data_IF_556083083374
#
_entry.id   IF_556083083374
#
_cell.length_a   1.000
_cell.length_b   1.000
_cell.length_c   1.000
_cell.angle_alpha   90.00
_cell.angle_beta   90.00
_cell.angle_gamma   90.00
#
_symmetry.space_group_name_H-M   'P 1'
#
loop_
_entity.id
_entity.type
_entity.pdbx_description
1 polymer ?
#
# COMPACT_ATOMS: atom_id res chain seq x y z
N UNK A 1 5.26 -0.36 -0.18
CA UNK A 1 4.98 -0.36 1.14
C UNK A 1 6.09 0.35 2.01
N UNK A 2 7.25 0.41 2.18
CA UNK A 2 8.07 1.61 3.54
C UNK A 2 7.57 2.70 3.27
N UNK A 3 7.46 3.60 1.54
CA UNK A 3 6.63 4.98 1.74
C UNK A 3 5.93 5.40 2.58
N UNK A 4 4.89 4.77 2.44
CA UNK A 4 3.69 4.82 2.48
C UNK A 4 3.25 4.30 3.77
N UNK A 5 3.96 3.81 4.56
CA UNK A 5 4.05 3.47 6.21
C UNK A 5 2.95 4.53 6.94
N UNK A 6 3.48 6.14 6.35
CA UNK A 6 2.55 6.66 7.49
C UNK A 6 0.93 7.08 6.76
N UNK A 7 0.69 6.51 5.21
CA UNK A 7 -0.41 6.50 5.09
C UNK A 7 -1.35 5.54 5.77
N UNK A 8 -0.84 3.97 6.04
CA UNK A 8 -1.34 3.16 6.82
C UNK A 8 -1.44 3.54 8.60
N UNK A 9 -0.51 4.62 9.03
CA UNK A 9 -0.64 4.23 10.47
C UNK A 9 -1.66 5.88 10.43
N UNK A 10 -1.98 7.13 9.75
CA UNK A 10 -2.85 7.75 9.41
C UNK A 10 -4.34 7.17 9.33
N UNK A 11 -4.16 6.20 8.74
CA UNK A 11 -5.33 5.84 8.46
C UNK A 11 -6.19 4.84 9.91
N UNK A 12 -5.25 4.05 10.55
CA UNK A 12 -5.32 3.20 11.68
C UNK A 12 -5.56 3.97 13.14
N UNK A 13 -4.65 5.12 13.04
CA UNK A 13 -4.18 5.76 14.39
C UNK A 13 -3.83 7.47 13.60
N UNK A 14 -5.34 8.12 13.47
CA UNK A 14 -5.34 9.30 12.68
C UNK A 14 -5.17 10.13 14.30
N UNK A 15 -5.05 10.02 15.47
CA UNK A 15 -4.56 10.42 16.81
C UNK A 15 -3.45 10.21 17.64
N UNK A 16 -2.66 10.29 18.02
CA UNK A 16 -1.38 9.51 18.58
C UNK A 16 -2.22 8.09 19.51
N UNK A 17 -2.97 8.54 19.97
CA UNK A 17 -3.56 7.85 20.74
C UNK A 17 -5.50 7.52 20.10
N UNK A 18 -5.69 6.16 19.50
CA UNK A 18 -6.89 6.23 19.31
C UNK A 18 -7.60 4.75 19.40
N UNK A 19 -9.10 5.17 20.30
CA UNK A 19 -9.49 4.27 20.88
C UNK A 19 -10.99 4.03 19.76
N UNK A 20 -11.27 3.28 19.08
CA UNK A 20 -12.96 2.53 18.30
C UNK A 20 -13.61 1.58 19.39
N UNK A 21 -14.63 2.01 19.78
CA UNK A 21 -15.66 0.99 20.58
C UNK A 21 -17.07 1.20 20.65
N UNK A 22 -17.65 0.13 20.96
CA UNK A 22 -19.37 0.24 20.36
C UNK A 22 -20.00 1.09 21.34
N UNK A 23 -18.99 1.39 22.91
CA UNK A 23 -19.61 2.13 23.72
C UNK A 23 -18.47 3.13 24.09
N UNK A 24 -18.80 4.06 25.01
CA UNK A 24 -17.98 5.57 24.80
C UNK A 24 -17.16 5.00 26.22
N UNK A 25 -15.74 5.47 26.26
CA UNK A 25 -14.99 5.60 27.14
C UNK A 25 -15.21 5.09 28.47
N UNK A 26 -15.16 4.24 29.36
CA UNK A 26 -15.33 4.17 31.16
C UNK A 26 -14.92 5.03 31.52
N UNK A 27 -15.16 5.84 32.78
CA UNK A 27 -14.40 6.26 33.93
C UNK A 27 -12.98 5.83 34.59
N UNK A 28 -12.86 4.61 34.09
CA UNK A 28 -12.12 3.12 34.69
C UNK A 28 -11.60 3.77 33.60
N UNK A 29 -11.49 3.28 32.41
CA UNK A 29 -10.97 3.55 31.32
C UNK A 29 -9.85 4.50 31.56
N UNK A 30 -10.50 6.04 31.06
CA UNK A 30 -10.09 7.64 31.22
C UNK A 30 -9.06 7.36 32.73
N UNK A 31 -9.32 6.95 33.62
CA UNK A 31 -8.36 6.97 35.00
C UNK A 31 -7.28 6.29 34.48
N UNK A 32 -7.23 5.01 33.90
CA UNK A 32 -6.11 4.18 33.19
C UNK A 32 -5.44 5.14 32.34
N UNK A 33 -5.57 5.60 31.59
CA UNK A 33 -5.06 6.74 30.55
C UNK A 33 -4.28 7.49 31.28
N UNK A 34 -5.03 8.32 32.05
CA UNK A 34 -4.30 9.74 33.16
C UNK A 34 -3.30 9.17 33.92
N UNK A 35 -4.01 7.75 34.54
CA UNK A 35 -2.63 7.73 35.37
C UNK A 35 -0.95 6.82 34.57
N UNK A 36 -1.46 6.26 33.38
CA UNK A 36 -0.61 5.56 32.36
C UNK A 36 0.72 7.05 31.58
N UNK A 37 -0.33 7.92 31.46
CA UNK A 37 -0.01 9.21 31.09
C UNK A 37 1.05 10.00 32.70
N UNK A 38 0.87 10.35 33.43
CA UNK A 38 1.43 10.58 34.87
C UNK A 38 2.79 9.99 34.88
N UNK A 39 2.66 8.59 34.95
CA UNK A 39 3.67 7.36 34.82
C UNK A 39 4.74 7.77 34.32
N UNK A 40 4.40 8.02 32.97
CA UNK A 40 5.55 8.42 32.24
C UNK A 40 5.96 10.05 31.45
N UNK A 41 5.09 10.55 32.35
CA UNK A 41 5.09 12.44 32.30
C UNK A 41 4.88 13.13 30.81
N UNK A 42 3.77 12.00 30.59
CA UNK A 42 3.35 12.41 29.13
C UNK A 42 1.86 13.53 29.49
N UNK A 43 2.23 14.81 28.50
CA UNK A 43 0.69 15.46 28.47
C UNK A 43 0.05 15.19 27.96
N UNK A 44 -1.37 15.04 27.85
CA UNK A 44 -2.28 14.94 27.25
C UNK A 44 -2.99 16.26 26.92
N UNK A 45 -3.46 16.15 25.09
CA UNK A 45 -4.56 16.91 24.90
C UNK A 45 -5.53 16.47 24.84
N UNK A 46 -6.70 17.91 24.82
CA UNK A 46 -8.18 17.20 25.05
C UNK A 46 -8.80 16.41 23.66
N UNK A 47 -9.55 15.16 24.80
CA UNK A 47 -9.87 14.30 23.62
C UNK A 47 -10.63 14.82 22.26
N UNK A 48 -10.53 14.38 21.08
CA UNK A 48 -11.49 14.02 20.73
C UNK A 48 -12.25 12.96 19.90
N UNK A 49 -13.88 13.58 20.33
CA UNK A 49 -14.97 12.49 20.63
C UNK A 49 -15.90 12.57 19.35
N UNK A 50 -16.30 11.51 18.61
CA UNK A 50 -17.54 11.37 17.70
C UNK A 50 -17.90 9.79 17.65
N UNK A 51 -19.61 10.04 16.99
CA UNK A 51 -19.95 8.96 16.92
C UNK A 51 -20.39 8.67 15.45
N UNK A 52 -19.97 7.42 14.86
CA UNK A 52 -20.39 6.84 13.34
C UNK A 52 -21.62 5.69 13.05
N UNK A 53 -21.66 5.14 12.42
CA UNK A 53 -22.67 4.18 12.08
C UNK A 53 -21.16 3.23 12.71
N UNK A 54 -21.73 1.60 12.93
CA UNK A 54 -20.75 0.59 12.94
C UNK A 54 -20.28 0.61 11.66
N UNK A 55 -18.84 -0.34 11.14
CA UNK A 55 -18.68 -0.34 9.54
C UNK A 55 -19.61 -1.48 8.91
N UNK A 56 -19.87 -1.19 8.13
CA UNK A 56 -20.74 -2.23 7.19
C UNK A 56 -19.82 -2.77 6.12
N UNK A 57 -19.43 -4.06 5.99
CA UNK A 57 -18.38 -4.89 4.69
C UNK A 57 -18.96 -4.77 3.78
N UNK A 58 -18.86 -5.10 2.74
CA UNK A 58 -19.36 -5.32 1.29
C UNK A 58 -18.48 -4.84 0.20
N UNK A 59 -18.95 -4.90 -0.77
CA UNK A 59 -18.90 -4.33 -2.31
C UNK A 59 -19.72 -3.69 -2.98
N UNK A 60 -19.48 -2.98 -4.44
CA UNK A 60 -20.03 -1.45 -4.89
C UNK A 60 -20.32 -2.62 -6.35
N UNK A 61 -21.78 -2.51 -6.71
CA UNK A 61 -22.61 -3.52 -7.52
C UNK A 61 -23.09 -1.43 -8.44
N UNK A 62 -22.84 -1.40 -9.77
CA UNK A 62 -23.79 -0.05 -10.70
C UNK A 62 -23.92 0.67 -8.98
N UNK A 63 -22.93 1.74 -8.50
CA UNK A 63 -23.40 2.54 -7.50
C UNK A 63 -24.32 2.47 -6.28
N UNK A 64 -24.64 0.57 -6.34
CA UNK A 64 -25.49 0.29 -4.79
C UNK A 64 -24.53 -0.07 -4.42
N UNK A 65 -24.55 0.19 -2.75
CA UNK A 65 -23.31 -1.26 -1.84
C UNK A 65 -24.24 -2.08 -1.60
N UNK A 66 -23.70 -3.48 -1.63
CA UNK A 66 -24.51 -4.30 -1.30
C UNK A 66 -23.43 -4.95 0.07
N UNK A 67 -24.30 -4.83 1.06
CA UNK A 67 -24.14 -4.52 2.68
C UNK A 67 -23.88 -6.51 2.37
N UNK A 68 -22.56 -6.89 3.48
CA UNK A 68 -22.70 -8.59 3.65
C UNK A 68 -22.40 -8.49 5.25
N UNK A 69 -22.97 -7.15 6.28
CA UNK A 69 -22.57 -7.27 7.18
C UNK A 69 -21.24 -7.31 8.03
N UNK A 70 -20.93 -7.94 8.95
CA UNK A 70 -19.62 -7.87 9.73
C UNK A 70 -18.89 -8.62 9.16
N UNK A 71 -17.55 -8.61 9.89
CA UNK A 71 -16.50 -9.23 9.40
C UNK A 71 -16.27 -10.35 9.14
N UNK A 72 -17.22 -11.28 9.54
CA UNK A 72 -17.12 -12.65 9.82
C UNK A 72 -17.67 -13.30 8.42
N UNK A 73 -19.02 -12.57 8.13
CA UNK A 73 -19.49 -12.71 6.39
C UNK A 73 -18.89 -12.39 5.62
N UNK A 74 -17.74 -12.02 5.10
CA UNK A 74 -16.69 -11.72 4.35
C UNK A 74 -16.23 -12.72 3.65
N UNK A 75 -16.68 -12.68 2.19
CA UNK A 75 -16.06 -13.25 0.94
C UNK A 75 -15.02 -12.76 0.29
N UNK A 76 -14.83 -13.33 -1.12
CA UNK A 76 -13.93 -12.83 -2.25
C UNK A 76 -14.00 -11.96 -2.52
N UNK A 77 -15.31 -11.12 -2.90
CA UNK A 77 -16.11 -9.91 -3.16
C UNK A 77 -16.58 -8.90 -2.62
N UNK A 78 -15.92 -9.06 -1.12
CA UNK A 78 -15.85 -7.93 -0.21
C UNK A 78 -14.63 -7.13 -0.71
N UNK A 79 -14.89 -5.50 -0.48
CA UNK A 79 -13.63 -4.40 -1.08
C UNK A 79 -13.59 -3.41 -0.21
N UNK A 80 -15.03 -3.38 0.24
CA UNK A 80 -15.36 -1.83 0.84
C UNK A 80 -15.76 -2.01 2.62
N UNK A 81 -15.39 -1.05 3.23
CA UNK A 81 -16.15 -1.22 4.23
C UNK A 81 -16.82 0.65 4.46
N UNK A 82 -18.31 0.43 4.99
CA UNK A 82 -18.87 1.99 4.70
C UNK A 82 -19.28 2.21 5.56
N UNK A 83 -18.77 3.42 6.13
CA UNK A 83 -19.27 4.11 7.36
C UNK A 83 -19.85 5.52 7.48
N UNK A 84 -20.84 5.47 7.86
CA UNK A 84 -21.83 7.16 7.89
C UNK A 84 -21.72 7.74 9.23
N UNK A 85 -21.24 8.78 8.88
CA UNK A 85 -21.59 9.97 9.72
C UNK A 85 -22.72 11.37 9.25
N UNK A 86 -23.05 11.87 10.28
CA UNK A 86 -24.14 12.74 10.27
C UNK A 86 -23.48 14.20 9.89
N UNK A 87 -24.08 14.70 9.06
CA UNK A 87 -23.37 16.57 9.28
C UNK A 87 -23.00 17.45 10.02
N UNK A 88 -24.17 17.11 11.41
CA UNK A 88 -23.71 17.87 12.55
C UNK A 88 -22.23 17.32 13.26
N UNK A 89 -21.80 16.01 13.21
CA UNK A 89 -20.55 15.65 13.59
C UNK A 89 -19.54 16.12 12.45
N UNK A 90 -19.69 15.79 11.16
CA UNK A 90 -18.83 15.99 10.58
C UNK A 90 -18.53 17.80 10.61
N UNK A 91 -19.54 18.47 10.49
CA UNK A 91 -19.30 19.64 10.94
C UNK A 91 -18.24 20.40 11.72
N UNK A 92 -18.61 19.99 13.11
CA UNK A 92 -18.41 19.32 14.50
C UNK A 92 -16.50 19.55 14.33
N UNK A 93 -16.22 18.35 13.47
CA UNK A 93 -14.99 17.90 13.86
C UNK A 93 -13.62 18.75 13.17
N UNK A 94 -15.00 18.42 11.31
CA UNK A 94 -13.61 19.01 10.31
C UNK A 94 -14.03 20.67 10.35
N UNK A 95 -14.52 21.08 11.05
CA UNK A 95 -14.85 22.88 11.37
C UNK A 95 -15.30 23.32 9.55
N UNK A 96 -16.36 22.55 9.56
CA UNK A 96 -16.91 22.97 8.48
C UNK A 96 -18.62 23.58 8.82
N UNK A 97 -19.49 24.07 7.57
CA UNK A 97 -20.46 24.29 8.08
C UNK A 97 -21.65 24.07 6.71
N UNK A 98 -20.90 22.15 6.20
CA UNK A 98 -21.87 21.96 5.55
C UNK A 98 -23.44 21.68 5.83
N UNK A 99 -24.98 21.90 4.81
CA UNK A 99 -25.93 21.37 5.08
C UNK A 99 -26.24 21.17 4.00
N UNK A 100 -27.04 19.63 4.19
CA UNK A 100 -27.45 18.64 3.20
C UNK A 100 -28.78 18.27 3.51
N UNK A 101 -29.23 18.00 2.24
CA UNK A 101 -30.82 17.47 2.03
C UNK A 101 -31.15 16.11 2.46
N UNK A 102 -31.80 15.56 2.97
CA UNK A 102 -32.14 14.17 3.33
C UNK A 102 -31.78 13.42 2.56
N UNK A 103 -31.53 13.98 0.69
CA UNK A 103 -31.37 13.02 -0.57
C UNK A 103 -29.79 13.31 -0.80
N UNK A 104 -29.22 14.30 -0.02
CA UNK A 104 -27.83 14.57 -0.14
C UNK A 104 -26.59 13.57 0.47
N UNK A 105 -25.52 13.73 0.11
CA UNK A 105 -24.53 13.25 0.69
C UNK A 105 -22.80 13.55 -0.04
N UNK A 106 -22.21 13.72 1.10
CA UNK A 106 -20.68 13.70 0.52
C UNK A 106 -20.14 12.50 0.67
N UNK A 107 -19.11 12.09 0.13
CA UNK A 107 -18.71 10.55 0.33
C UNK A 107 -16.93 10.98 -0.11
N UNK A 108 -16.26 10.39 0.82
CA UNK A 108 -14.51 9.98 0.73
C UNK A 108 -14.54 8.87 0.86
N UNK A 109 -13.25 8.62 -0.28
CA UNK A 109 -13.60 7.40 -0.71
C UNK A 109 -12.31 7.36 -1.54
N UNK A 110 -11.06 7.07 -0.86
CA UNK A 110 -9.88 7.32 -1.15
C UNK A 110 -8.50 5.96 -2.12
N UNK A 111 -9.67 5.10 -2.69
CA UNK A 111 -9.20 4.16 -3.13
C UNK A 111 -9.80 3.84 -4.50
N UNK A 112 -11.33 4.69 -4.66
CA UNK A 112 -11.98 5.08 -6.11
C UNK A 112 -13.40 5.60 -5.85
N UNK A 113 -13.31 6.47 -6.63
CA UNK A 113 -14.06 8.06 -6.96
C UNK A 113 -14.86 7.75 -6.50
N UNK A 114 -16.45 7.63 -6.47
CA UNK A 114 -18.05 7.64 -6.19
C UNK A 114 -18.70 8.54 -6.30
N UNK A 115 -19.27 8.32 -7.70
CA UNK A 115 -20.11 10.09 -7.97
C UNK A 115 -21.42 10.10 -8.34
N UNK A 116 -22.47 10.87 -8.84
CA UNK A 116 -23.81 10.68 -8.52
C UNK A 116 -25.06 9.73 -8.19
N UNK A 117 -26.05 9.02 -8.31
CA UNK A 117 -27.25 8.22 -7.16
C UNK A 117 -26.29 7.46 -6.71
N UNK A 118 -26.38 7.17 -5.61
CA UNK A 118 -25.18 6.25 -4.77
C UNK A 118 -26.60 5.63 -3.77
N UNK A 119 -26.86 3.83 -4.29
CA UNK A 119 -27.82 3.44 -3.31
C UNK A 119 -26.85 2.55 -2.02
N UNK A 120 -27.65 2.81 -0.52
CA UNK A 120 -27.02 2.00 0.49
C UNK A 120 -28.44 1.75 1.41
N UNK A 121 -28.43 0.73 1.59
CA UNK A 121 -29.85 0.13 1.79
C UNK A 121 -30.90 0.08 1.23
N UNK A 122 -31.81 0.65 1.74
CA UNK A 122 -32.96 1.50 1.00
C UNK A 122 -33.27 2.64 0.53
N UNK A 123 -32.00 3.38 1.39
CA UNK A 123 -32.01 4.86 0.83
C UNK A 123 -31.00 5.00 -0.41
N UNK A 124 -31.62 6.50 -1.49
CA UNK A 124 -30.62 6.93 -2.21
C UNK A 124 -30.17 8.01 -2.33
N UNK A 125 -29.02 8.49 -2.45
CA UNK A 125 -28.60 9.33 -2.07
C UNK A 125 -27.92 10.15 -3.06
N UNK A 126 -27.91 11.45 -3.95
CA UNK A 126 -26.66 12.12 -4.86
C UNK A 126 -25.52 12.40 -3.55
N UNK A 127 -24.49 11.41 -4.52
CA UNK A 127 -23.28 12.02 -3.41
C UNK A 127 -22.64 12.78 -4.08
N UNK A 128 -22.00 13.95 -3.72
CA UNK A 128 -20.67 14.64 -4.03
C UNK A 128 -19.30 13.97 -3.65
N UNK A 129 -18.06 14.01 -4.36
CA UNK A 129 -16.90 12.74 -3.52
C UNK A 129 -16.43 14.53 -2.82
N UNK A 130 -16.01 14.15 -1.90
CA UNK A 130 -14.48 15.29 -1.48
C UNK A 130 -13.35 14.47 -1.43
N UNK A 131 -12.25 14.86 -1.45
CA UNK A 131 -10.86 14.88 -1.35
C UNK A 131 -9.78 14.95 0.05
N UNK A 132 -10.45 15.46 0.67
CA UNK A 132 -9.82 15.93 1.98
C UNK A 132 -10.40 15.55 3.17
N UNK A 133 -10.26 14.42 4.04
CA UNK A 133 -11.08 13.94 5.57
C UNK A 133 -9.85 13.46 6.31
N UNK A 134 -9.53 14.66 7.45
CA UNK A 134 -8.63 14.41 8.25
C UNK A 134 -8.99 13.44 9.23
N UNK A 135 -10.20 13.13 9.44
CA UNK A 135 -10.90 12.21 10.61
C UNK A 135 -11.02 10.88 10.05
N UNK A 136 -10.36 10.64 8.73
CA UNK A 136 -10.89 9.16 8.02
C UNK A 136 -9.97 8.27 8.93
N UNK A 137 -10.66 7.39 9.13
CA UNK A 137 -9.88 5.75 10.08
C UNK A 137 -10.49 4.37 9.43
N UNK A 138 -9.55 3.38 9.50
CA UNK A 138 -10.09 2.22 9.18
C UNK A 138 -10.37 1.79 10.21
N UNK A 139 -11.59 1.58 10.51
CA UNK A 139 -11.93 0.26 11.97
C UNK A 139 -11.55 -1.02 12.12
N UNK A 140 -11.49 -1.46 12.96
CA UNK A 140 -10.97 -3.10 13.13
C UNK A 140 -9.38 -3.15 11.99
N UNK A 141 -8.88 -2.33 11.85
CA UNK A 141 -7.64 -2.38 10.89
C UNK A 141 -7.90 -3.45 9.79
N UNK A 142 -8.61 -3.06 9.12
CA UNK A 142 -9.78 -4.49 7.85
C UNK A 142 -8.51 -3.76 6.80
N UNK A 143 -8.58 -5.04 5.64
CA UNK A 143 -8.05 -4.97 4.82
C UNK A 143 -8.62 -4.03 3.46
N UNK A 144 -10.40 -3.84 3.78
CA UNK A 144 -11.15 -3.78 2.96
C UNK A 144 -11.12 -1.72 3.07
N UNK A 145 -11.18 -1.03 1.74
CA UNK A 145 -11.27 0.19 1.66
C UNK A 145 -12.23 1.01 2.31
N UNK A 146 -11.85 1.90 3.28
CA UNK A 146 -13.19 2.16 3.89
C UNK A 146 -13.20 3.61 3.44
N UNK A 147 -14.88 3.77 2.97
CA UNK A 147 -15.39 4.77 2.77
C UNK A 147 -16.41 5.63 3.69
N UNK A 148 -16.13 6.93 3.38
CA UNK A 148 -17.03 7.85 4.70
C UNK A 148 -18.40 8.22 3.56
N UNK A 149 -19.72 8.05 4.44
CA UNK A 149 -20.62 8.81 3.70
C UNK A 149 -21.44 9.70 4.39
N UNK A 150 -21.15 11.08 4.09
CA UNK A 150 -21.92 12.29 5.02
C UNK A 150 -22.98 12.11 4.73
N UNK A 151 -24.31 11.64 5.79
CA UNK A 151 -25.49 12.64 5.50
C UNK A 151 -26.33 13.45 6.47
N UNK A 152 -27.03 13.47 6.17
CA UNK A 152 -28.26 14.65 7.34
C UNK A 152 -28.35 14.17 8.59
N UNK A 153 -28.41 13.16 8.49
CA UNK A 153 -28.66 12.00 10.21
C UNK A 153 -28.06 10.81 9.32
N UNK A 154 -27.61 9.68 10.50
CA UNK A 154 -27.46 8.36 10.49
C UNK A 154 -28.82 7.58 9.74
N UNK A 155 -28.60 6.98 8.97
CA UNK A 155 -29.67 5.79 8.86
C UNK A 155 -29.98 5.14 9.89
N UNK A 156 -31.50 4.88 10.01
CA UNK A 156 -32.15 4.47 11.21
C UNK A 156 -31.59 2.76 11.52
N UNK A 157 -32.04 2.29 12.48
CA UNK A 157 -31.29 1.23 13.04
C UNK A 157 -29.82 0.68 12.69
N UNK A 158 -29.21 1.54 12.66
CA UNK A 158 -27.32 1.31 12.23
C UNK A 158 -26.61 1.00 13.63
N UNK A 159 -26.37 0.39 13.72
CA UNK A 159 -25.60 0.22 15.16
C UNK A 159 -24.33 1.47 15.19
N UNK A 160 -24.00 1.75 16.58
CA UNK A 160 -22.75 2.71 16.30
C UNK A 160 -22.22 2.45 16.99
N UNK A 161 -20.94 3.13 16.27
CA UNK A 161 -18.92 3.16 16.97
C UNK A 161 -18.52 4.32 18.10
N UNK A 162 -18.33 4.70 18.78
CA UNK A 162 -17.44 5.73 19.21
C UNK A 162 -16.10 6.11 18.65
N UNK A 163 -15.99 6.68 18.27
CA UNK A 163 -14.36 7.25 18.17
C UNK A 163 -13.56 7.79 19.06
N UNK A 164 -12.39 7.96 19.91
CA UNK A 164 -11.86 8.56 20.73
C UNK A 164 -10.25 8.92 20.42
N UNK A 165 -10.22 10.20 19.94
CA UNK A 165 -8.73 10.27 19.71
C UNK A 165 -7.99 11.52 20.84
N UNK A 166 -6.81 10.74 21.31
CA UNK A 166 -6.17 11.64 21.91
C UNK A 166 -4.77 12.10 21.44
N UNK A 167 -4.13 13.30 21.34
CA UNK A 167 -2.73 13.59 20.89
C UNK A 167 -2.17 13.52 22.40
N UNK A 168 -0.87 13.34 21.99
CA UNK A 168 0.22 13.73 23.89
C UNK A 168 0.94 13.88 23.08
N UNK A 169 1.66 14.81 24.37
CA UNK A 169 3.56 15.01 24.59
C UNK A 169 4.18 14.36 25.25
N UNK A 170 5.43 13.94 25.24
CA UNK A 170 6.25 13.32 25.76
C UNK A 170 7.96 13.78 25.76
N UNK A 171 8.48 14.39 26.84
CA UNK A 171 9.86 14.33 26.24
C UNK A 171 10.55 13.54 26.18
N UNK A 172 11.16 12.80 25.27
CA UNK A 172 12.35 12.00 24.91
C UNK A 172 12.25 11.25 23.12
N UNK A 173 13.01 10.39 22.96
CA UNK A 173 12.95 9.71 22.10
C UNK A 173 11.99 8.73 21.08
N UNK A 174 11.80 7.95 20.10
CA UNK A 174 11.40 7.41 19.64
C UNK A 174 10.82 5.62 20.97
N UNK A 175 11.97 4.97 21.68
CA UNK A 175 11.82 4.51 22.29
C UNK A 175 11.25 4.64 23.85
N UNK A 176 11.10 5.98 24.46
CA UNK A 176 10.17 6.71 25.38
C UNK A 176 8.48 6.45 25.03
N UNK A 177 8.14 6.83 23.88
CA UNK A 177 6.99 6.66 23.28
C UNK A 177 6.06 5.46 23.02
N UNK A 178 7.35 4.70 22.49
CA UNK A 178 6.97 3.23 22.66
C UNK A 178 6.86 3.02 23.97
N UNK A 179 7.61 2.68 24.87
CA UNK A 179 7.14 2.20 26.09
C UNK A 179 6.05 2.84 26.68
N UNK A 180 5.42 4.49 26.68
CA UNK A 180 4.50 4.97 27.64
C UNK A 180 3.25 4.35 26.52
N UNK A 181 3.09 4.13 25.04
CA UNK A 181 2.11 3.49 24.21
C UNK A 181 2.07 1.88 24.40
N UNK A 182 2.64 1.15 24.55
CA UNK A 182 3.18 -0.40 24.95
C UNK A 182 2.39 -0.30 26.94
N UNK A 183 2.63 0.37 27.83
CA UNK A 183 2.02 0.54 29.30
C UNK A 183 0.77 0.78 28.82
N UNK A 184 0.51 1.59 28.07
CA UNK A 184 -1.08 2.17 28.29
C UNK A 184 -1.90 1.22 27.64
N UNK A 185 -1.38 0.40 26.57
CA UNK A 185 -2.19 -0.97 26.05
C UNK A 185 -2.12 -1.95 26.98
N UNK A 186 -0.98 -2.31 27.47
CA UNK A 186 -1.03 -3.37 28.35
C UNK A 186 -1.91 -3.23 29.93
N UNK A 187 -2.33 -2.20 30.00
CA UNK A 187 -3.30 -1.57 30.91
C UNK A 187 -4.70 -1.51 30.88
N UNK A 188 -4.88 -1.00 29.30
CA UNK A 188 -6.38 -0.66 28.77
C UNK A 188 -7.32 -2.21 28.71
N UNK A 189 -6.40 -3.23 28.41
CA UNK A 189 -7.27 -4.39 28.68
C UNK A 189 -8.14 -4.24 27.10
N UNK A 190 -8.20 -3.58 26.44
CA UNK A 190 -8.87 -3.01 25.10
C UNK A 190 -8.57 -4.92 24.44
N UNK A 191 -9.47 -5.05 23.45
CA UNK A 191 -9.19 -5.87 21.91
C UNK A 191 -8.14 -5.11 21.24
N UNK A 192 -6.84 -5.55 20.50
CA UNK A 192 -6.21 -5.08 20.04
C UNK A 192 -6.81 -4.09 18.73
N UNK A 193 -7.92 -4.44 18.20
CA UNK A 193 -8.80 -4.06 17.56
C UNK A 193 -9.23 -2.78 17.91
N UNK A 194 -9.66 -2.24 18.99
CA UNK A 194 -10.40 -1.26 19.66
C UNK A 194 -9.38 0.00 20.11
N UNK A 195 -7.62 -0.44 19.93
CA UNK A 195 -6.91 0.68 20.34
C UNK A 195 -5.77 0.57 19.45
N UNK A 196 -5.26 1.93 19.05
CA UNK A 196 -4.30 1.64 18.21
C UNK A 196 -3.46 2.71 18.62
N UNK A 197 -1.80 2.85 18.11
CA UNK A 197 -1.18 4.58 19.11
C UNK A 197 0.02 4.30 18.17
N UNK A 198 0.40 5.76 17.39
CA UNK A 198 1.34 6.40 16.51
C UNK A 198 2.26 5.47 16.41
N UNK A 199 3.35 5.53 17.76
CA UNK A 199 4.65 4.95 17.80
C UNK A 199 4.58 3.44 17.54
N UNK A 200 3.65 2.90 18.26
CA UNK A 200 3.52 1.55 18.11
C UNK A 200 3.61 0.86 16.42
N UNK A 201 2.14 1.66 16.68
CA UNK A 201 2.13 0.92 14.76
C UNK A 201 3.46 0.96 13.79
N UNK A 202 3.55 2.28 13.53
CA UNK A 202 4.61 2.76 13.50
C UNK A 202 6.09 1.96 13.32
N UNK A 203 6.55 1.26 14.43
CA UNK A 203 7.42 0.66 14.92
C UNK A 203 6.94 -0.92 14.18
N UNK A 204 5.85 -1.50 14.37
CA UNK A 204 5.33 -2.37 13.99
C UNK A 204 5.47 -2.55 12.71
N UNK A 205 4.82 -1.64 11.90
CA UNK A 205 4.55 -1.68 10.44
C UNK A 205 6.23 -1.65 9.95
N UNK A 206 6.72 -0.77 10.60
CA UNK A 206 8.34 -0.32 10.05
C UNK A 206 9.35 -1.69 10.19
N UNK A 207 9.11 -2.59 10.96
CA UNK A 207 9.49 -3.76 11.17
C UNK A 207 9.23 -4.79 9.89
N UNK A 208 7.86 -4.83 10.08
CA UNK A 208 7.33 -5.79 9.16
C UNK A 208 7.58 -5.48 7.81
N UNK A 209 6.93 -4.43 7.36
CA UNK A 209 7.56 -3.61 5.82
C UNK A 209 8.78 -4.08 5.67
N UNK A 210 10.20 -3.40 6.88
CA UNK A 210 11.66 -4.01 6.08
C UNK A 210 11.85 -5.62 6.36
N UNK A 211 11.25 -6.40 6.92
CA UNK A 211 11.63 -7.65 6.76
C UNK A 211 10.79 -8.41 5.50
N UNK A 212 9.87 -7.77 5.05
CA UNK A 212 9.38 -8.08 3.36
C UNK A 212 9.98 -7.08 2.28
N UNK A 213 10.68 -6.39 2.37
CA UNK A 213 11.44 -5.41 1.31
C UNK A 213 12.87 -6.12 1.66
N UNK A 214 13.67 -6.75 2.39
CA UNK A 214 15.08 -7.35 3.04
C UNK A 214 14.80 -8.78 1.99
N UNK A 215 14.32 -9.47 2.15
CA UNK A 215 13.51 -10.88 1.44
C UNK A 215 13.46 -10.53 -0.30
N UNK A 216 12.40 -9.44 -0.84
CA UNK A 216 12.58 -9.22 -1.94
C UNK A 216 13.21 -8.97 -2.50
N UNK A 217 14.14 -8.25 -1.72
CA UNK A 217 15.95 -7.78 -2.48
C UNK A 217 16.47 -9.23 -2.35
N UNK A 218 16.74 -9.77 -1.21
CA UNK A 218 17.55 -10.91 -1.21
C UNK A 218 17.19 -11.53 -2.62
N UNK A 219 15.95 -12.20 -2.69
CA UNK A 219 15.55 -13.28 -3.81
C UNK A 219 15.59 -12.64 -5.51
N UNK A 220 15.55 -11.07 -5.26
CA UNK A 220 15.96 -10.14 -6.64
C UNK A 220 17.21 -10.71 -6.66
N UNK A 221 18.63 -10.13 -6.12
CA UNK A 221 19.77 -10.30 -5.77
C UNK A 221 20.08 -11.62 -6.36
N UNK A 222 19.32 -13.16 -5.80
CA UNK A 222 19.93 -14.31 -6.00
C UNK A 222 19.51 -15.09 -7.62
N UNK A 223 18.08 -14.25 -8.19
CA UNK A 223 17.84 -14.50 -9.21
C UNK A 223 18.65 -14.02 -10.10
N UNK A 224 18.76 -12.56 -9.56
CA UNK A 224 19.96 -11.85 -11.12
C UNK A 224 21.21 -12.21 -11.33
N UNK A 225 21.81 -13.37 -10.09
CA UNK A 225 23.23 -14.07 -10.00
C UNK A 225 22.72 -14.47 -10.89
N UNK A 226 21.77 -15.79 -10.51
CA UNK A 226 21.38 -17.16 -11.22
C UNK A 226 21.02 -17.06 -13.05
N UNK A 227 20.17 -15.80 -13.27
CA UNK A 227 20.11 -15.11 -14.46
C UNK A 227 21.39 -14.81 -15.36
N UNK A 228 22.45 -13.92 -14.69
CA UNK A 228 23.79 -14.11 -15.29
C UNK A 228 24.67 -14.75 -15.47
N UNK A 229 24.66 -15.50 -14.21
CA UNK A 229 24.94 -17.01 -14.81
C UNK A 229 24.64 -17.78 -15.84
N UNK A 230 23.65 -17.86 -15.86
CA UNK A 230 22.91 -18.63 -17.31
C UNK A 230 23.07 -17.95 -18.36
N UNK A 231 22.96 -16.61 -18.73
CA UNK A 231 23.61 -15.93 -19.71
C UNK A 231 24.97 -16.28 -19.92
N UNK A 232 25.85 -15.71 -19.26
CA UNK A 232 27.51 -15.97 -19.42
C UNK A 232 27.32 -17.43 -20.02
N UNK A 233 27.29 -18.28 -19.09
CA UNK A 233 27.58 -19.61 -19.89
C UNK A 233 26.88 -19.82 -21.32
N UNK A 234 25.99 -19.74 -21.47
CA UNK A 234 25.23 -19.41 -22.67
C UNK A 234 25.82 -19.15 -23.98
N UNK A 235 26.59 -17.51 -23.24
CA UNK A 235 27.53 -17.07 -24.23
C UNK A 235 28.37 -17.52 -24.79
N UNK A 236 29.35 -18.15 -23.94
CA UNK A 236 30.67 -18.63 -23.64
C UNK A 236 30.54 -19.74 -24.91
N UNK A 237 29.85 -20.79 -24.70
CA UNK A 237 28.82 -21.88 -25.43
C UNK A 237 29.00 -21.77 -26.80
N UNK A 238 28.02 -20.61 -27.26
CA UNK A 238 27.56 -19.66 -28.14
C UNK A 238 28.76 -19.53 -29.50
N UNK A 239 29.28 -18.89 -28.50
CA UNK A 239 30.66 -18.10 -28.74
C UNK A 239 31.99 -19.09 -29.31
N UNK A 240 32.64 -20.11 -28.82
CA UNK A 240 32.91 -21.34 -29.35
C UNK A 240 32.10 -22.05 -30.77
N UNK A 241 30.88 -21.97 -30.73
CA UNK A 241 30.19 -22.59 -32.10
C UNK A 241 30.55 -22.01 -32.84
N UNK A 242 30.20 -20.92 -32.73
CA UNK A 242 30.16 -19.44 -33.58
C UNK A 242 31.37 -19.31 -34.19
N UNK A 243 32.45 -19.13 -33.40
CA UNK A 243 33.80 -19.03 -34.44
C UNK A 243 34.22 -20.44 -35.19
N UNK A 244 33.92 -21.79 -35.17
CA UNK A 244 34.04 -22.20 -36.19
C UNK A 244 33.47 -21.93 -37.65
N UNK A 245 32.07 -21.83 -37.39
CA UNK A 245 31.24 -21.52 -38.91
C UNK A 245 31.77 -19.67 -39.29
N UNK A 246 31.97 -19.22 -38.21
CA UNK A 246 32.24 -17.80 -39.05
C UNK A 246 33.92 -18.12 -39.51
N UNK A 247 34.51 -18.71 -39.50
CA UNK A 247 36.04 -18.95 -40.14
C UNK A 247 35.78 -20.05 -41.36
N UNK A 248 34.64 -20.45 -41.41
CA UNK A 248 34.45 -21.20 -42.35
C UNK A 248 33.78 -20.12 -43.60
N UNK A 249 32.77 -19.44 -43.09
CA UNK A 249 32.19 -18.09 -44.04
C UNK A 249 33.00 -17.55 -44.18
N UNK A 250 34.18 -16.66 -43.41
CA UNK A 250 35.01 -16.24 -44.38
C UNK A 250 36.19 -16.83 -45.23
N UNK A 251 36.31 -18.09 -44.98
CA UNK A 251 36.97 -18.84 -46.58
C UNK A 251 36.04 -18.90 -47.73
N UNK A 252 34.53 -18.78 -47.61
CA UNK A 252 33.80 -18.65 -49.13
C UNK A 252 33.31 -17.05 -49.23
N UNK A 253 33.79 -15.99 -48.56
CA UNK A 253 34.43 -14.97 -49.09
C UNK A 253 33.19 -13.75 -47.93
N UNK A 254 33.03 -13.90 -47.03
CA UNK A 254 32.42 -12.94 -46.27
C UNK A 254 33.55 -12.33 -45.25
N UNK A 255 33.17 -11.04 -45.48
CA UNK A 255 34.22 -10.20 -44.88
C UNK A 255 34.28 -10.12 -42.80
N UNK A 256 34.97 -9.70 -42.23
CA UNK A 256 35.29 -9.30 -41.36
C UNK A 256 34.03 -8.41 -40.66
N UNK A 257 33.47 -7.69 -41.33
CA UNK A 257 32.87 -6.55 -40.82
C UNK A 257 31.60 -6.86 -41.30
N UNK A 258 31.20 -8.14 -42.10
CA UNK A 258 29.48 -8.62 -42.19
C UNK A 258 29.43 -9.41 -41.35
N UNK A 259 30.66 -10.58 -40.41
CA UNK A 259 30.63 -11.51 -39.99
C UNK A 259 30.26 -10.46 -38.18
N UNK A 260 30.79 -9.61 -37.65
CA UNK A 260 30.66 -8.98 -36.35
C UNK A 260 29.64 -7.85 -36.41
N UNK A 261 29.02 -7.88 -37.74
CA UNK A 261 27.43 -7.08 -37.81
C UNK A 261 26.44 -8.47 -37.54
N UNK A 262 26.83 -9.36 -38.44
CA UNK A 262 25.49 -10.82 -37.70
C UNK A 262 25.57 -11.33 -36.13
N UNK A 263 27.21 -11.53 -35.62
CA UNK A 263 26.89 -11.66 -34.73
C UNK A 263 25.96 -10.91 -33.68
N UNK A 264 26.68 -9.09 -33.80
CA UNK A 264 26.12 -7.89 -32.76
C UNK A 264 24.50 -8.31 -33.11
N UNK A 265 23.85 -8.57 -34.23
CA UNK A 265 22.46 -8.33 -34.43
C UNK A 265 22.32 -9.44 -33.85
N UNK A 266 22.62 -10.65 -33.79
CA UNK A 266 21.78 -12.46 -33.05
C UNK A 266 21.58 -11.96 -31.67
N UNK A 267 23.08 -11.80 -30.76
CA UNK A 267 23.42 -11.50 -29.54
C UNK A 267 22.17 -10.52 -28.96
N UNK A 268 22.30 -9.05 -30.08
CA UNK A 268 21.13 -7.96 -29.57
C UNK A 268 19.92 -8.59 -29.06
N UNK A 269 19.25 -9.64 -30.33
CA UNK A 269 18.08 -9.92 -30.44
C UNK A 269 18.06 -10.91 -29.45
N UNK A 270 18.51 -12.22 -28.84
CA UNK A 270 18.67 -12.96 -27.36
C UNK A 270 18.61 -12.93 -26.82
N UNK A 271 19.37 -11.11 -26.59
CA UNK A 271 19.01 -10.62 -24.97
C UNK A 271 18.24 -9.48 -24.45
N UNK A 272 17.88 -9.09 -25.72
CA UNK A 272 16.20 -7.96 -25.79
C UNK A 272 14.96 -8.84 -25.46
N UNK A 273 14.75 -9.82 -25.78
CA UNK A 273 13.53 -10.55 -25.90
C UNK A 273 13.30 -11.01 -24.31
N UNK A 274 14.24 -10.91 -23.63
CA UNK A 274 14.01 -11.42 -21.68
C UNK A 274 13.62 -10.11 -21.31
N UNK A 275 14.27 -9.11 -21.65
CA UNK A 275 13.86 -7.34 -21.30
C UNK A 275 12.23 -7.05 -21.75
N UNK A 276 11.98 -7.56 -22.96
CA UNK A 276 10.54 -7.01 -23.60
C UNK A 276 9.74 -8.23 -22.30
N UNK A 277 9.83 -9.61 -22.41
CA UNK A 277 9.17 -10.31 -21.67
C UNK A 277 8.72 -9.09 -20.57
N UNK A 278 10.16 -9.01 -20.00
CA UNK A 278 9.85 -9.01 -18.25
C UNK A 278 8.96 -7.84 -18.41
N UNK A 279 9.43 -6.64 -19.13
CA UNK A 279 8.15 -5.56 -19.39
C UNK A 279 6.89 -5.43 -19.59
N UNK A 280 6.58 -6.64 -20.54
CA UNK A 280 4.89 -7.06 -20.67
C UNK A 280 4.62 -7.95 -19.55
N UNK A 281 5.84 -9.13 -18.79
CA UNK A 281 4.98 -9.47 -17.89
C UNK A 281 4.78 -8.64 -16.66
N UNK A 282 5.31 -7.48 -16.14
CA UNK A 282 4.99 -6.30 -15.15
C UNK A 282 3.95 -5.16 -15.69
N UNK A 283 3.48 -5.29 -16.61
CA UNK A 283 2.60 -4.90 -17.27
C UNK A 283 1.17 -5.51 -16.93
N UNK A 284 1.39 -6.81 -17.32
CA UNK A 284 0.57 -8.02 -16.51
C UNK A 284 0.09 -8.26 -14.71
N UNK A 285 1.35 -7.61 -14.23
CA UNK A 285 1.17 -8.08 -13.16
C UNK A 285 0.68 -6.17 -11.96
N UNK A 286 1.03 -5.35 -12.63
CA UNK A 286 0.69 -3.96 -12.38
C UNK A 286 -0.76 -3.75 -11.30
N UNK A 287 -2.17 -4.77 -12.19
CA UNK A 287 -3.71 -4.39 -11.21
C UNK A 287 -3.06 -5.35 -10.22
N UNK A 288 -2.86 -6.68 -9.93
CA UNK A 288 -2.55 -7.19 -9.06
C UNK A 288 -1.96 -6.46 -7.90
N UNK A 289 -0.81 -6.09 -8.43
CA UNK A 289 0.34 -5.31 -7.01
C UNK A 289 -0.94 -4.17 -6.71
N UNK A 290 -1.09 -3.27 -7.53
CA UNK A 290 -1.98 -2.54 -7.03
C UNK A 290 -3.33 -2.91 -6.11
N UNK A 291 -3.81 -3.78 -6.34
CA UNK A 291 -5.08 -4.27 -5.12
C UNK A 291 -3.98 -4.76 -4.18
N UNK A 292 -3.47 -5.26 -3.88
CA UNK A 292 -2.35 -5.79 -2.54
C UNK A 292 -2.00 -4.80 -2.03
N UNK A 293 -2.00 -3.26 -2.79
CA UNK A 293 -1.45 -1.99 -2.26
C UNK A 293 -2.56 -1.44 -1.26
N UNK A 294 -3.80 -1.16 -2.28
CA UNK A 294 -4.93 -0.91 -1.60
C UNK A 294 -5.21 -1.67 0.00
N UNK A 295 -5.10 -2.73 -0.18
CA UNK A 295 -5.61 -4.11 1.25
C UNK A 295 -4.70 -3.01 2.20
N UNK A 296 -3.52 -2.81 1.77
CA UNK A 296 -2.62 -2.09 2.98
C UNK A 296 -2.81 -0.89 3.21
N UNK A 297 -3.82 -0.13 2.49
CA UNK A 297 -4.07 1.25 2.66
C UNK A 297 -3.09 2.20 1.57
N UNK A 298 -2.63 2.00 0.74
CA UNK A 298 -1.75 2.30 -0.02
C UNK A 298 -2.41 2.96 -1.06
N UNK A 299 -3.13 4.00 -1.45
CA UNK A 299 -3.77 4.70 -2.62
C UNK A 299 -2.95 5.33 -3.47
N UNK A 300 -1.98 5.96 -3.58
CA UNK A 300 -1.11 7.05 -4.07
C UNK A 300 -0.78 6.03 -5.58
N UNK A 301 -1.30 5.95 -6.45
CA UNK A 301 -1.07 5.48 -7.85
C UNK A 301 0.09 5.77 -8.42
N UNK A 302 0.36 7.45 -8.26
CA UNK A 302 1.80 8.07 -8.94
C UNK A 302 2.96 8.15 -8.37
N UNK A 303 2.85 7.50 -6.80
CA UNK A 303 3.44 7.39 -6.04
C UNK A 303 4.42 5.02 -6.49
N UNK A 304 3.68 4.66 -6.66
CA UNK A 304 3.94 3.34 -7.28
C UNK A 304 4.10 3.17 -8.17
N UNK A 305 3.95 4.13 -9.47
CA UNK A 305 4.51 3.90 -10.64
C UNK A 305 5.57 4.97 -10.92
N UNK A 306 5.83 5.96 -9.95
CA UNK A 306 7.23 6.43 -9.73
C UNK A 306 8.36 5.60 -9.35
N UNK A 307 7.45 4.50 -8.65
CA UNK A 307 8.68 3.12 -7.69
C UNK A 307 9.33 2.38 -8.48
N UNK A 308 7.80 1.79 -9.24
CA UNK A 308 8.02 0.79 -10.22
C UNK A 308 9.08 1.27 -11.46
N UNK A 309 8.56 2.43 -12.13
CA UNK A 309 9.50 2.95 -12.80
C UNK A 309 10.73 3.13 -12.61
N UNK A 310 11.36 3.78 -11.43
CA UNK A 310 12.63 3.70 -10.90
C UNK A 310 13.47 2.38 -10.69
N UNK A 311 12.31 1.64 -10.34
CA UNK A 311 13.56 -0.17 -9.61
C UNK A 311 13.56 -0.24 -11.25
N UNK A 312 12.53 -0.38 -12.33
CA UNK A 312 12.87 -1.24 -13.79
C UNK A 312 14.27 -0.28 -14.05
N UNK A 313 14.30 0.97 -14.55
CA UNK A 313 14.84 2.03 -14.76
C UNK A 313 16.61 1.21 -14.09
N UNK A 314 16.51 1.53 -13.03
CA UNK A 314 17.87 0.58 -12.11
C UNK A 314 18.15 -0.89 -12.72
N UNK A 315 17.25 -1.77 -12.25
CA UNK A 315 17.78 -3.12 -13.13
C UNK A 315 17.97 -3.28 -14.63
N UNK A 316 17.45 -2.42 -15.52
CA UNK A 316 17.70 -2.29 -17.09
C UNK A 316 18.92 -1.97 -16.86
N UNK A 317 19.38 -0.84 -16.44
CA UNK A 317 20.55 -0.14 -16.22
C UNK A 317 22.32 -1.33 -16.18
N UNK A 318 21.40 -1.83 -15.27
CA UNK A 318 22.30 -3.12 -14.61
C UNK A 318 22.21 -4.18 -15.57
N UNK A 319 21.17 -4.12 -15.85
CA UNK A 319 21.18 -5.50 -17.05
C UNK A 319 22.21 -4.97 -18.11
N UNK A 320 21.95 -4.12 -18.73
CA UNK A 320 23.05 -3.65 -20.13
C UNK A 320 24.35 -3.39 -19.22
N UNK A 321 24.51 -3.10 -18.34
CA UNK A 321 26.02 -3.03 -17.97
C UNK A 321 26.67 -4.59 -17.77
N UNK A 322 25.41 -5.57 -17.53
CA UNK A 322 26.51 -7.06 -17.73
C UNK A 322 26.25 -7.18 -18.91
N UNK A 323 25.46 -6.89 -19.88
CA UNK A 323 25.18 -7.28 -21.53
C UNK A 323 26.53 -6.65 -22.43
N UNK A 324 27.11 -5.52 -21.41
CA UNK A 324 28.53 -4.39 -22.85
C UNK A 324 29.41 -5.53 -21.90
N UNK A 325 29.32 -6.07 -20.36
CA UNK A 325 31.09 -7.00 -20.49
C UNK A 325 30.74 -7.97 -20.55
N UNK A 326 29.26 -8.93 -20.89
CA UNK A 326 29.88 -10.22 -21.70
C UNK A 326 29.83 -10.06 -22.84
N UNK A 327 29.01 -9.03 -23.90
CA UNK A 327 29.40 -9.03 -25.20
C UNK A 327 31.03 -8.38 -25.55
N UNK A 328 31.95 -7.69 -24.78
CA UNK A 328 33.35 -7.60 -24.59
C UNK A 328 33.99 -8.71 -24.57
N UNK A 329 33.59 -9.58 -23.79
CA UNK A 329 34.04 -10.62 -23.38
C UNK A 329 33.89 -11.65 -25.09
N UNK A 330 32.84 -12.08 -25.21
CA UNK A 330 32.59 -12.81 -26.14
C UNK A 330 33.46 -12.64 -27.43
N UNK A 331 33.32 -10.98 -27.85
CA UNK A 331 34.11 -10.69 -28.93
C UNK A 331 35.43 -10.41 -28.67
N UNK A 332 36.51 -10.77 -27.20
CA UNK A 332 37.99 -10.63 -27.50
C UNK A 332 37.61 -12.59 -27.52
N UNK A 333 37.07 -13.16 -27.00
CA UNK A 333 36.93 -14.70 -27.63
C UNK A 333 37.24 -14.94 -28.75
N UNK A 334 36.44 -14.90 -29.87
CA UNK A 334 35.85 -14.47 -30.90
C UNK A 334 37.21 -14.06 -31.99
N UNK A 335 37.75 -13.39 -31.31
CA UNK A 335 39.09 -11.99 -31.97
C UNK A 335 39.95 -13.03 -32.20
N UNK A 336 40.08 -14.16 -31.37
CA UNK A 336 41.43 -14.72 -30.49
C UNK A 336 41.91 -16.29 -31.12
N UNK A 337 41.19 -16.64 -32.48
CA UNK A 337 41.68 -17.61 -32.74
C UNK A 337 40.98 -18.08 -34.20
#
# INVERSE_FOLDING_TARGET
>A
MYAGINDTVNSYAPRDLTIITSQKITPQQESTINSAAKKHHAHLNKPVTFTTSAPQYGYWENNRFINQGDLQDMTNQTTNTVITMSTATYNRIADKHVKLAANKALIYSPAKEHRGTLQIGLQKYQATPIHDFSYYFNPSHAIYSPIFIITNKLPANTATINFTGINYRLNGGKKAHLNFENDLQAQLHLPNQAYSSRANLRSQLTSLYGGIVFLGILISFALGITTTVVIYFKQITEGYEDQYRFKTMQQVGLSEKETTKSIHSQVLMVFMLPVVGAIINLCFAIPAIRQILIQFNFYNVRLMAIIAVSITLVLLCLYFAIYGLTTRMYRKIVAQG
#
